data_IF_025427398509
#
_entry.id   IF_025427398509
#
_cell.length_a   1.000
_cell.length_b   1.000
_cell.length_c   1.000
_cell.angle_alpha   90.00
_cell.angle_beta   90.00
_cell.angle_gamma   90.00
#
_symmetry.space_group_name_H-M   'P 1'
#
loop_
_entity.id
_entity.type
_entity.pdbx_description
1 polymer ?
#
# COMPACT_ATOMS: atom_id res chain seq x y z
N UNK A 1 10.94 -43.13 -13.07
CA UNK A 1 10.47 -42.08 -13.81
C UNK A 1 9.56 -42.01 -14.47
N UNK A 2 8.53 -43.21 -14.94
CA UNK A 2 7.17 -43.57 -15.82
C UNK A 2 6.00 -42.68 -14.40
N UNK A 3 6.51 -43.59 -13.08
CA UNK A 3 5.37 -43.07 -12.06
C UNK A 3 5.35 -41.68 -11.68
N UNK A 4 6.58 -40.99 -11.66
CA UNK A 4 6.14 -39.33 -11.24
C UNK A 4 6.13 -38.66 -12.27
N UNK A 5 6.40 -38.95 -13.97
CA UNK A 5 5.18 -38.64 -15.11
C UNK A 5 3.68 -38.59 -15.10
N UNK A 6 3.42 -39.92 -14.74
CA UNK A 6 2.03 -39.95 -14.45
C UNK A 6 1.36 -39.44 -13.06
N UNK A 7 1.90 -38.97 -12.31
CA UNK A 7 1.68 -38.25 -11.12
C UNK A 7 1.42 -36.75 -11.31
N UNK A 8 2.62 -36.26 -12.25
CA UNK A 8 2.56 -34.92 -12.72
C UNK A 8 1.71 -34.80 -13.57
N UNK A 9 1.38 -35.41 -14.55
CA UNK A 9 -0.31 -35.70 -15.28
C UNK A 9 -0.84 -35.82 -14.66
N UNK A 10 -1.63 -36.49 -13.90
CA UNK A 10 -2.66 -36.17 -12.93
C UNK A 10 -3.03 -34.94 -11.99
N UNK A 11 -1.88 -34.73 -11.88
CA UNK A 11 -1.90 -33.31 -10.89
C UNK A 11 -2.01 -31.96 -12.01
N UNK A 12 -1.75 -32.69 -13.06
CA UNK A 12 -2.40 -31.49 -14.33
C UNK A 12 -3.42 -31.64 -14.55
N UNK A 13 -4.33 -32.78 -15.15
CA UNK A 13 -5.42 -32.82 -14.78
C UNK A 13 -6.45 -32.79 -13.87
N UNK A 14 -6.03 -32.71 -12.89
CA UNK A 14 -6.95 -32.50 -12.06
C UNK A 14 -7.33 -31.04 -11.35
N UNK A 15 -6.19 -30.12 -11.96
CA UNK A 15 -6.55 -28.91 -12.22
C UNK A 15 -7.58 -27.93 -13.32
N UNK A 16 -7.82 -29.42 -14.15
CA UNK A 16 -8.86 -29.09 -15.13
C UNK A 16 -10.21 -28.63 -15.04
N UNK A 17 -11.26 -28.43 -13.67
CA UNK A 17 -12.16 -28.22 -13.37
C UNK A 17 -12.60 -27.40 -12.10
N UNK A 18 -12.20 -25.73 -12.71
CA UNK A 18 -12.63 -24.74 -11.33
C UNK A 18 -13.25 -23.62 -12.38
N UNK A 19 -14.56 -23.32 -11.79
CA UNK A 19 -15.51 -22.57 -12.32
C UNK A 19 -14.75 -21.06 -12.91
N UNK A 20 -14.97 -21.13 -14.26
CA UNK A 20 -14.29 -19.69 -14.84
C UNK A 20 -14.99 -18.76 -14.39
N UNK A 21 -14.22 -18.17 -13.21
CA UNK A 21 -14.31 -16.82 -12.81
C UNK A 21 -12.93 -16.31 -12.79
N UNK A 22 -12.89 -14.76 -13.79
CA UNK A 22 -11.14 -13.84 -13.55
C UNK A 22 -10.43 -13.98 -11.94
N UNK A 23 -9.95 -14.06 -11.57
CA UNK A 23 -9.50 -13.16 -9.94
C UNK A 23 -8.68 -11.80 -10.73
N UNK A 24 -8.19 -11.71 -10.91
CA UNK A 24 -8.00 -10.54 -11.68
C UNK A 24 -8.92 -9.79 -12.20
N UNK A 25 -9.80 -9.19 -11.84
CA UNK A 25 -11.16 -8.25 -12.35
C UNK A 25 -10.88 -7.27 -13.26
N UNK A 26 -11.66 -6.83 -14.18
CA UNK A 26 -11.16 -5.85 -14.96
C UNK A 26 -11.92 -4.54 -14.18
N UNK A 27 -11.55 -2.81 -14.49
CA UNK A 27 -11.96 -2.48 -13.84
C UNK A 27 -11.84 -1.96 -12.36
N UNK A 28 -10.79 -2.66 -11.84
CA UNK A 28 -10.45 -3.13 -10.09
C UNK A 28 -9.05 -1.82 -9.85
N UNK A 29 -9.68 -1.45 -8.37
CA UNK A 29 -8.61 -0.60 -7.81
C UNK A 29 -7.72 -1.88 -6.82
N UNK A 30 -6.56 -1.38 -7.22
CA UNK A 30 -5.59 -2.64 -6.41
C UNK A 30 -4.81 -1.86 -5.41
N UNK A 31 -4.47 -2.06 -4.02
CA UNK A 31 -3.67 -1.57 -3.02
C UNK A 31 -2.67 -2.43 -2.69
N UNK A 32 -1.37 -2.50 -2.86
CA UNK A 32 -0.64 -3.45 -2.19
C UNK A 32 0.32 -3.27 -0.89
N UNK A 33 0.35 -2.95 0.36
CA UNK A 33 1.35 -2.92 0.78
C UNK A 33 2.61 -4.20 1.18
N UNK A 34 3.75 -3.84 1.20
CA UNK A 34 4.24 -4.94 0.74
C UNK A 34 5.84 -4.62 1.55
N UNK A 35 6.97 -5.39 2.29
CA UNK A 35 7.93 -5.30 2.50
C UNK A 35 8.49 -6.51 1.85
N UNK A 36 10.15 -6.31 1.88
CA UNK A 36 11.07 -7.11 1.01
C UNK A 36 12.94 -6.55 1.32
N UNK A 37 13.66 -7.17 0.61
CA UNK A 37 15.00 -7.21 0.57
C UNK A 37 15.34 -5.99 -0.90
N UNK A 38 16.06 -5.11 -0.42
CA UNK A 38 16.42 -4.20 -1.35
C UNK A 38 18.26 -4.72 -2.05
N UNK A 39 18.90 -4.87 -2.58
CA UNK A 39 20.23 -5.54 -3.27
C UNK A 39 20.76 -4.43 -4.20
N UNK A 40 22.04 -3.64 -3.49
CA UNK A 40 22.76 -2.61 -4.19
C UNK A 40 23.72 -3.24 -4.62
N UNK A 41 24.40 -3.20 -6.17
CA UNK A 41 25.41 -3.24 -6.52
C UNK A 41 26.16 -3.64 -5.61
N UNK A 42 27.30 -4.52 -5.70
CA UNK A 42 28.38 -4.57 -4.75
C UNK A 42 29.10 -2.85 -5.02
N UNK A 43 28.77 -2.35 -5.89
CA UNK A 43 30.16 -1.72 -6.51
C UNK A 43 29.16 -0.24 -5.39
N UNK A 44 28.18 -0.28 -5.48
CA UNK A 44 27.46 1.11 -4.70
C UNK A 44 27.80 0.95 -3.00
N UNK A 45 28.06 1.84 -2.35
CA UNK A 45 28.35 2.74 -1.46
C UNK A 45 27.56 2.16 -0.34
N UNK A 46 25.72 1.92 -1.00
CA UNK A 46 25.47 1.30 -0.08
C UNK A 46 25.07 -0.06 0.51
N UNK A 47 24.70 -0.73 1.84
CA UNK A 47 24.83 -2.23 2.13
C UNK A 47 23.43 -2.50 1.49
N UNK A 48 23.09 -3.68 1.36
CA UNK A 48 21.71 -4.32 1.21
C UNK A 48 21.04 -4.17 2.62
N UNK A 49 19.64 -3.93 2.07
CA UNK A 49 18.74 -3.52 3.47
C UNK A 49 17.56 -4.24 3.24
N UNK A 50 16.43 -3.99 4.17
CA UNK A 50 14.87 -4.02 3.86
C UNK A 50 14.95 -2.89 3.47
N UNK A 51 13.35 -3.21 2.56
CA UNK A 51 12.85 -2.36 2.09
C UNK A 51 10.77 -2.32 2.70
N UNK A 52 10.01 -1.66 2.93
CA UNK A 52 8.87 -1.71 3.02
C UNK A 52 8.24 -0.15 2.31
N UNK A 53 7.08 -0.68 1.57
CA UNK A 53 6.38 0.17 0.72
C UNK A 53 4.82 0.33 0.38
N UNK A 54 4.44 0.53 -0.58
CA UNK A 54 3.21 0.68 -0.69
C UNK A 54 3.23 0.86 -2.70
N UNK A 55 2.15 -0.22 -2.94
CA UNK A 55 1.48 0.04 -4.41
C UNK A 55 0.13 0.37 -4.23
N UNK A 56 0.20 1.44 -5.27
CA UNK A 56 -1.78 1.16 -5.81
C UNK A 56 -2.29 1.04 -6.83
N UNK A 57 -2.79 0.57 -7.74
CA UNK A 57 -2.66 0.11 -9.20
C UNK A 57 -4.26 0.33 -9.85
N UNK A 58 -4.34 0.38 -11.04
CA UNK A 58 -5.86 -0.33 -11.72
C UNK A 58 -5.52 -0.84 -12.66
N UNK A 59 -6.24 -1.67 -12.57
CA UNK A 59 -6.47 -3.26 -13.79
C UNK A 59 -7.16 -2.46 -14.70
N UNK A 60 -7.09 -2.38 -16.01
CA UNK A 60 -7.60 -1.70 -16.91
C UNK A 60 -8.94 -2.76 -18.29
N UNK A 61 -7.92 -4.05 -18.25
CA UNK A 61 -8.34 -4.90 -18.40
C UNK A 61 -8.07 -6.20 -17.41
N UNK A 62 -8.55 -7.60 -17.58
CA UNK A 62 -7.73 -8.67 -16.44
C UNK A 62 -6.28 -8.83 -17.10
N UNK A 63 -5.62 -8.82 -18.22
CA UNK A 63 -4.71 -8.57 -18.62
C UNK A 63 -3.51 -6.95 -18.62
N UNK A 64 -4.36 -6.25 -18.29
CA UNK A 64 -3.46 -5.24 -18.64
C UNK A 64 -3.29 -4.21 -17.19
N UNK A 65 -2.87 -4.33 -16.69
CA UNK A 65 -3.10 -3.00 -15.50
C UNK A 65 -1.39 -2.03 -15.19
N UNK A 66 -1.75 -1.08 -14.48
CA UNK A 66 -1.09 -0.01 -14.41
C UNK A 66 -0.52 0.35 -12.65
N UNK A 67 0.51 0.34 -11.97
CA UNK A 67 0.32 0.61 -10.79
C UNK A 67 1.57 2.06 -10.62
N UNK A 68 1.26 2.45 -9.52
CA UNK A 68 2.06 3.63 -8.46
C UNK A 68 2.35 2.76 -7.91
N UNK A 69 3.71 3.10 -7.28
CA UNK A 69 4.58 2.32 -6.37
C UNK A 69 5.37 3.89 -5.29
N UNK A 70 5.43 3.37 -4.18
CA UNK A 70 6.56 3.63 -3.18
C UNK A 70 7.22 3.21 -2.00
N UNK A 71 8.63 3.07 -1.99
CA UNK A 71 9.13 2.45 -0.92
C UNK A 71 9.70 2.80 0.15
N UNK A 72 10.41 2.52 1.04
CA UNK A 72 11.85 3.19 1.41
C UNK A 72 12.45 2.17 1.99
N UNK A 73 13.85 2.01 1.79
CA UNK A 73 15.04 1.36 2.36
C UNK A 73 15.72 2.45 3.73
N UNK A 74 16.10 2.08 4.60
CA UNK A 74 16.93 2.50 5.38
C UNK A 74 18.21 1.72 4.94
N UNK A 75 19.44 2.52 4.75
CA UNK A 75 20.59 1.50 4.09
C UNK A 75 21.89 2.05 5.28
N UNK A 76 22.55 1.67 5.20
CA UNK A 76 24.10 2.11 5.83
C UNK A 76 25.21 2.28 4.53
N UNK A 77 25.86 2.81 4.64
CA UNK A 77 27.04 3.45 3.66
C UNK A 77 28.47 2.33 4.37
N UNK A 78 28.62 1.72 3.10
CA UNK A 78 30.23 1.38 3.23
C UNK A 78 30.96 2.38 3.05
N UNK A 79 31.71 2.67 4.20
CA UNK A 79 32.88 3.65 4.38
C UNK A 79 32.59 5.17 4.93
N UNK A 80 31.07 5.37 5.81
CA UNK A 80 31.27 6.41 6.30
C UNK A 80 32.55 6.86 6.78
N UNK A 81 33.40 6.29 7.54
CA UNK A 81 34.84 6.68 8.02
C UNK A 81 35.59 7.56 7.71
N UNK A 82 35.74 7.94 6.63
CA UNK A 82 36.63 8.81 6.11
C UNK A 82 35.78 10.18 5.46
N UNK A 83 34.12 10.43 5.46
CA UNK A 83 33.79 11.85 5.51
C UNK A 83 32.51 11.90 6.65
N UNK A 84 31.98 11.29 7.07
CA UNK A 84 30.64 11.02 7.68
C UNK A 84 31.24 10.81 9.35
N UNK A 85 31.28 11.88 10.00
CA UNK A 85 31.98 11.74 11.62
C UNK A 85 30.94 11.34 12.02
N UNK A 86 29.67 10.78 12.04
CA UNK A 86 28.59 10.17 13.62
C UNK A 86 27.61 9.72 12.89
N UNK A 87 27.12 9.72 11.74
CA UNK A 87 25.64 8.86 11.37
C UNK A 87 26.16 8.33 9.86
N UNK A 88 26.52 6.82 9.90
CA UNK A 88 26.61 5.60 8.81
C UNK A 88 25.24 5.52 8.31
N UNK A 89 24.20 6.16 8.77
CA UNK A 89 22.90 5.89 7.89
C UNK A 89 22.35 6.68 6.39
N UNK A 90 21.80 5.87 5.84
CA UNK A 90 21.33 6.61 4.59
C UNK A 90 19.92 6.39 4.41
N UNK A 91 18.67 7.23 3.98
CA UNK A 91 17.34 7.23 3.95
C UNK A 91 16.83 6.97 2.87
N UNK A 92 16.62 6.16 1.57
CA UNK A 92 16.88 5.52 0.39
C UNK A 92 15.24 5.76 -0.32
N UNK A 93 14.52 6.03 -1.05
CA UNK A 93 13.17 6.18 -1.48
C UNK A 93 13.38 6.02 -2.72
N UNK A 94 12.21 5.18 -3.40
CA UNK A 94 12.07 4.57 -4.88
C UNK A 94 10.64 5.07 -4.82
N UNK A 95 10.35 5.75 -5.78
CA UNK A 95 8.81 5.69 -6.47
C UNK A 95 8.71 5.77 -7.75
N UNK A 96 7.47 5.73 -8.08
CA UNK A 96 7.08 6.06 -9.81
C UNK A 96 6.10 4.77 -10.43
N UNK A 97 5.65 4.28 -11.48
CA UNK A 97 4.58 3.96 -12.11
C UNK A 97 5.01 2.71 -13.04
N UNK A 98 4.46 1.98 -12.77
CA UNK A 98 5.02 0.65 -13.80
C UNK A 98 3.66 0.16 -14.37
N UNK A 99 3.30 -0.85 -15.61
CA UNK A 99 2.30 -1.14 -16.42
C UNK A 99 3.05 -2.55 -15.99
N UNK A 100 1.57 -3.46 -15.58
CA UNK A 100 1.54 -4.95 -15.99
C UNK A 100 0.99 -5.65 -16.99
N UNK A 101 1.30 -7.02 -17.30
CA UNK A 101 0.72 -8.09 -17.88
C UNK A 101 0.67 -9.00 -16.84
N UNK A 102 -0.41 -9.34 -16.87
CA UNK A 102 -1.25 -10.93 -16.09
C UNK A 102 -0.95 -11.63 -17.09
N UNK A 103 -0.86 -13.14 -16.61
CA UNK A 103 -1.03 -14.37 -17.31
C UNK A 103 -1.82 -15.20 -16.95
N UNK A 104 -2.64 -15.43 -17.26
CA UNK A 104 -3.52 -16.39 -17.13
C UNK A 104 -4.69 -16.10 -15.99
N UNK A 105 -5.11 -14.99 -15.44
CA UNK A 105 -6.24 -14.21 -14.86
C UNK A 105 -6.72 -15.08 -14.13
N UNK A 106 -7.44 -15.63 -14.89
CA UNK A 106 -8.41 -16.61 -14.32
C UNK A 106 -7.90 -17.60 -13.68
N UNK A 107 -6.72 -17.84 -13.32
CA UNK A 107 -6.38 -18.58 -12.26
C UNK A 107 -5.76 -17.62 -11.05
N UNK A 108 -6.15 -18.84 -9.76
CA UNK A 108 -5.65 -18.41 -8.41
C UNK A 108 -4.53 -18.06 -8.58
N UNK A 109 -3.63 -18.66 -9.88
CA UNK A 109 -1.93 -18.18 -9.48
C UNK A 109 -1.96 -17.42 -10.88
N UNK A 110 -1.74 -16.53 -10.74
CA UNK A 110 -1.69 -15.02 -11.67
C UNK A 110 0.27 -14.85 -11.65
N UNK A 111 1.00 -15.47 -12.81
CA UNK A 111 2.49 -14.88 -13.22
C UNK A 111 1.62 -13.88 -13.74
N UNK A 112 2.90 -12.58 -13.70
CA UNK A 112 2.67 -11.49 -13.93
C UNK A 112 3.82 -10.68 -14.85
N UNK A 113 4.78 -9.81 -15.48
CA UNK A 113 5.62 -9.03 -16.14
C UNK A 113 5.19 -7.78 -15.71
N UNK A 114 6.23 -6.97 -15.03
CA UNK A 114 5.75 -5.26 -14.94
C UNK A 114 7.14 -4.48 -15.35
N UNK A 115 7.05 -3.39 -15.83
CA UNK A 115 7.55 -2.79 -16.52
C UNK A 115 7.46 -1.10 -16.63
N UNK A 116 8.20 -0.52 -15.75
CA UNK A 116 8.39 0.84 -15.49
C UNK A 116 9.59 1.94 -15.60
N UNK A 117 9.01 3.34 -14.50
CA UNK A 117 10.01 4.40 -15.06
C UNK A 117 9.74 4.87 -13.09
N UNK A 118 10.44 6.04 -12.88
CA UNK A 118 10.94 6.29 -11.98
C UNK A 118 11.62 6.74 -11.07
N UNK A 119 11.99 7.14 -10.16
CA UNK A 119 13.04 7.81 -9.09
C UNK A 119 13.27 7.03 -8.25
N UNK A 120 14.89 7.15 -7.58
CA UNK A 120 15.75 6.66 -6.45
C UNK A 120 15.94 7.91 -6.31
N UNK A 121 15.35 8.22 -4.62
CA UNK A 121 16.15 9.62 -4.18
C UNK A 121 16.65 8.55 -2.97
N UNK A 122 18.14 9.40 -2.77
CA UNK A 122 18.96 9.21 -1.97
C UNK A 122 19.31 10.58 -1.10
N UNK A 123 18.61 10.11 0.37
CA UNK A 123 18.41 11.45 1.06
C UNK A 123 19.75 11.51 2.12
N UNK A 124 19.60 11.83 3.45
CA UNK A 124 20.72 12.37 4.22
C UNK A 124 22.05 11.49 4.61
N UNK A 125 23.05 11.66 4.41
CA UNK A 125 23.59 12.70 4.57
C UNK A 125 23.76 13.53 3.17
N UNK A 126 23.37 14.44 3.41
CA UNK A 126 23.60 15.91 2.71
C UNK A 126 24.77 15.95 1.47
N UNK A 127 25.98 15.49 1.81
CA UNK A 127 26.82 15.90 0.79
C UNK A 127 26.64 14.34 -0.31
N UNK A 128 25.87 13.25 0.03
CA UNK A 128 25.40 12.35 -0.63
C UNK A 128 24.25 12.42 -1.13
N UNK A 129 23.51 13.21 -1.00
CA UNK A 129 22.11 13.46 -1.21
C UNK A 129 21.81 13.65 -2.84
N UNK A 130 20.97 12.77 -4.03
CA UNK A 130 21.00 12.51 -4.96
C UNK A 130 19.61 12.20 -5.36
N UNK A 131 18.90 12.25 -6.90
CA UNK A 131 17.70 12.20 -7.18
C UNK A 131 18.00 11.23 -8.70
N UNK A 132 18.04 10.04 -8.67
CA UNK A 132 18.26 9.56 -10.00
C UNK A 132 17.06 9.11 -10.53
N UNK A 133 16.57 9.08 -12.41
CA UNK A 133 16.00 8.73 -12.57
C UNK A 133 16.24 7.52 -12.31
N UNK A 134 14.87 6.45 -12.61
CA UNK A 134 15.25 4.70 -12.53
C UNK A 134 14.38 4.26 -13.62
N UNK A 135 15.16 2.81 -14.56
CA UNK A 135 14.28 2.05 -14.92
C UNK A 135 14.06 1.04 -14.20
N UNK A 136 12.52 0.36 -14.23
CA UNK A 136 12.74 -0.79 -13.57
C UNK A 136 11.99 -1.96 -14.62
N UNK A 137 11.90 -3.05 -14.38
CA UNK A 137 11.10 -4.25 -14.44
C UNK A 137 11.60 -5.36 -14.16
N UNK A 138 11.03 -6.59 -14.35
CA UNK A 138 10.72 -7.65 -13.45
C UNK A 138 9.06 -8.35 -13.59
N UNK A 139 8.78 -9.13 -12.64
CA UNK A 139 7.98 -10.32 -12.41
C UNK A 139 7.56 -10.63 -11.51
N UNK A 140 6.73 -11.11 -11.25
CA UNK A 140 5.94 -11.80 -9.74
C UNK A 140 4.50 -12.84 -9.81
N UNK A 141 4.34 -12.79 -9.11
CA UNK A 141 3.38 -13.87 -9.54
C UNK A 141 1.91 -13.56 -7.68
N UNK A 142 1.09 -13.62 -8.30
CA UNK A 142 -0.02 -13.40 -7.01
C UNK A 142 -0.75 -14.76 -6.89
N UNK A 143 -1.62 -15.16 -5.68
CA UNK A 143 -1.96 -16.30 -5.21
C UNK A 143 -3.37 -15.31 -4.61
N UNK A 144 -4.44 -15.62 -5.49
CA UNK A 144 -5.62 -15.49 -4.73
C UNK A 144 -5.99 -16.01 -3.70
N UNK A 145 -6.38 -15.45 -2.72
CA UNK A 145 -7.15 -16.41 -1.29
C UNK A 145 -8.48 -16.92 -1.60
N UNK A 146 -8.95 -17.79 -0.93
CA UNK A 146 -10.13 -17.97 -1.26
C UNK A 146 -11.60 -16.90 -0.45
N UNK A 147 -12.15 -16.45 -1.20
CA UNK A 147 -13.61 -15.40 -1.15
C UNK A 147 -14.16 -15.39 0.12
N UNK A 148 -13.90 -15.70 1.24
CA UNK A 148 -14.55 -16.12 2.87
C UNK A 148 -13.73 -15.83 3.48
N UNK A 149 -12.38 -15.00 3.04
CA UNK A 149 -11.19 -14.03 3.67
C UNK A 149 -12.01 -13.09 3.39
N UNK A 150 -11.73 -12.23 2.01
CA UNK A 150 -11.89 -11.03 1.38
C UNK A 150 -12.97 -10.36 2.32
N UNK A 151 -14.21 -11.26 2.22
CA UNK A 151 -14.98 -10.94 3.43
C UNK A 151 -14.78 -9.95 4.62
N UNK A 152 -14.02 -10.58 5.22
CA UNK A 152 -13.27 -9.58 6.34
C UNK A 152 -12.91 -9.00 6.45
N UNK A 153 -12.25 -8.28 5.14
CA UNK A 153 -11.47 -7.16 4.94
C UNK A 153 -11.77 -5.95 4.29
N UNK A 154 -13.19 -6.22 4.13
CA UNK A 154 -14.19 -5.69 2.71
C UNK A 154 -13.88 -4.98 1.58
N UNK A 155 -12.43 -5.62 0.75
CA UNK A 155 -11.96 -6.29 -0.35
C UNK A 155 -13.07 -7.07 -1.05
N UNK A 156 -13.01 -7.08 -2.28
CA UNK A 156 -13.54 -7.89 -3.46
C UNK A 156 -12.59 -9.03 -3.10
N UNK A 157 -11.87 -8.83 -3.56
CA UNK A 157 -10.68 -9.93 -3.68
C UNK A 157 -9.38 -9.34 -2.51
N UNK A 158 -8.68 -10.59 -2.29
CA UNK A 158 -7.70 -10.46 -1.95
C UNK A 158 -6.85 -11.71 -2.41
N UNK A 159 -5.30 -11.07 -2.83
CA UNK A 159 -4.48 -11.66 -2.88
C UNK A 159 -2.81 -11.66 -2.53
N UNK A 160 -2.19 -12.92 -1.73
CA UNK A 160 -0.99 -12.60 -1.63
C UNK A 160 0.09 -12.32 -2.99
N UNK A 161 1.33 -11.23 -2.87
CA UNK A 161 1.79 -10.86 -4.20
C UNK A 161 3.44 -11.51 -3.52
N UNK A 162 3.98 -11.87 -4.69
CA UNK A 162 5.73 -11.95 -4.45
C UNK A 162 6.20 -11.41 -5.76
N UNK A 163 7.17 -10.54 -6.02
CA UNK A 163 7.83 -10.19 -6.47
C UNK A 163 9.31 -9.58 -6.87
N UNK A 164 9.89 -9.54 -7.91
CA UNK A 164 11.44 -9.58 -8.18
C UNK A 164 11.57 -8.21 -9.10
N UNK A 165 11.96 -6.70 -9.03
CA UNK A 165 12.63 -6.05 -9.85
C UNK A 165 13.49 -5.75 -9.85
N UNK A 166 14.26 -5.53 -11.24
CA UNK A 166 15.60 -4.97 -11.44
C UNK A 166 15.34 -3.95 -11.35
N UNK A 167 16.35 -3.30 -11.08
CA UNK A 167 16.55 -1.62 -10.47
C UNK A 167 17.37 -1.01 -11.68
N UNK A 168 17.35 -0.15 -12.12
CA UNK A 168 18.58 0.54 -13.17
C UNK A 168 18.39 2.43 -12.58
N UNK A 169 19.00 2.79 -11.98
CA UNK A 169 19.17 4.02 -11.60
C UNK A 169 20.29 4.94 -12.58
N UNK A 170 19.61 5.88 -13.58
CA UNK A 170 20.41 6.21 -14.29
C UNK A 170 21.59 7.14 -13.79
N UNK A 171 22.42 7.55 -14.72
CA UNK A 171 23.95 8.53 -14.36
C UNK A 171 24.89 7.72 -14.19
N UNK A 172 24.81 6.97 -13.07
CA UNK A 172 26.11 5.45 -12.53
C UNK A 172 25.51 4.09 -13.12
N UNK A 173 24.81 3.86 -13.93
CA UNK A 173 24.31 2.50 -14.37
C UNK A 173 24.44 1.36 -13.35
N UNK A 174 23.82 1.60 -12.43
CA UNK A 174 23.85 0.19 -11.09
C UNK A 174 22.86 -0.51 -11.75
N UNK A 175 22.91 -1.96 -11.00
CA UNK A 175 22.11 -3.60 -11.17
C UNK A 175 21.65 -3.71 -10.01
N UNK A 176 20.37 -3.05 -9.72
CA UNK A 176 20.19 -3.38 -8.47
C UNK A 176 18.63 -4.49 -8.49
N UNK A 177 18.72 -5.24 -7.29
CA UNK A 177 17.90 -6.22 -7.17
C UNK A 177 16.83 -5.80 -6.21
N UNK A 178 15.43 -5.64 -6.54
CA UNK A 178 14.54 -5.46 -5.42
C UNK A 178 13.45 -6.70 -5.24
N UNK A 179 13.37 -7.34 -4.23
CA UNK A 179 12.29 -8.21 -3.74
C UNK A 179 11.28 -8.24 -2.62
N UNK A 180 10.21 -8.45 -3.40
CA UNK A 180 9.30 -7.75 -1.97
C UNK A 180 7.81 -8.92 -2.10
N UNK A 181 7.88 -9.00 -0.72
CA UNK A 181 6.18 -10.05 -0.64
C UNK A 181 5.37 -8.88 -0.06
N UNK A 182 4.36 -8.84 -0.92
CA UNK A 182 3.10 -7.89 -0.11
C UNK A 182 1.33 -8.91 -0.12
N UNK A 183 0.78 -7.94 0.40
CA UNK A 183 -0.96 -8.43 -0.01
C UNK A 183 -1.63 -7.56 -0.56
N UNK A 184 -2.19 -8.10 -1.89
CA UNK A 184 -3.39 -7.02 -2.57
C UNK A 184 -4.16 -7.16 -2.53
N UNK A 185 -5.19 -5.69 -2.30
CA UNK A 185 -6.33 -6.09 -1.58
C UNK A 185 -7.42 -5.42 -3.36
N UNK A 186 -8.08 -5.48 -3.62
CA UNK A 186 -9.06 -5.46 -5.23
C UNK A 186 -10.43 -4.77 -4.64
N UNK A 187 -10.56 -3.77 -5.59
CA UNK A 187 -11.88 -3.14 -4.98
C UNK A 187 -12.69 -2.54 -6.27
N UNK A 188 -14.01 -2.29 -6.30
CA UNK A 188 -14.60 -2.35 -7.35
C UNK A 188 -15.46 -2.72 -8.75
N UNK A 189 -14.95 -4.16 -8.80
CA UNK A 189 -15.28 -4.95 -9.85
C UNK A 189 -16.52 -5.10 -10.61
N UNK A 190 -16.61 -4.72 -11.61
CA UNK A 190 -18.36 -4.09 -11.77
C UNK A 190 -18.92 -5.77 -11.93
N UNK A 191 -19.93 -5.87 -10.94
CA UNK A 191 -20.53 -7.50 -11.02
C UNK A 191 -21.75 -7.86 -12.32
N UNK A 192 -20.67 -7.98 -13.60
CA UNK A 192 -21.38 -8.23 -14.47
C UNK A 192 -21.74 -9.61 -14.47
N UNK A 193 -23.08 -9.54 -13.96
CA UNK A 193 -23.95 -11.22 -13.84
C UNK A 193 -23.77 -11.83 -14.89
N UNK A 194 -22.67 -12.75 -15.50
CA UNK A 194 -22.48 -13.70 -16.36
C UNK A 194 -23.54 -14.94 -15.73
N UNK A 195 -24.64 -14.72 -16.09
CA UNK A 195 -25.60 -16.22 -16.63
C UNK A 195 -24.66 -17.63 -15.82
N UNK A 196 -25.33 -18.37 -15.20
CA UNK A 196 -25.36 -20.06 -15.02
C UNK A 196 -25.69 -20.42 -15.93
N UNK A 197 -24.93 -20.85 -16.89
CA UNK A 197 -24.55 -21.80 -17.84
C UNK A 197 -25.19 -23.19 -17.50
N UNK A 198 -27.00 -23.76 -17.44
CA UNK A 198 -27.20 -24.60 -16.86
C UNK A 198 -26.80 -25.82 -17.75
N UNK A 199 -25.71 -26.42 -17.61
CA UNK A 199 -25.19 -27.60 -18.03
C UNK A 199 -26.53 -27.95 -18.80
N UNK A 200 -26.82 -28.08 -20.66
CA UNK A 200 -27.09 -28.88 -21.03
C UNK A 200 -26.21 -29.61 -21.81
N UNK A 201 -26.10 -31.62 -21.29
CA UNK A 201 -25.82 -32.44 -22.02
C UNK A 201 -25.61 -31.76 -23.46
N UNK A 202 -25.01 -32.68 -24.36
CA UNK A 202 -25.47 -32.68 -25.72
C UNK A 202 -25.27 -34.73 -25.94
N UNK A 203 -26.40 -34.90 -25.86
CA UNK A 203 -26.36 -36.42 -26.12
C UNK A 203 -25.56 -36.50 -27.10
N UNK A 204 -24.43 -37.88 -27.54
CA UNK A 204 -24.34 -38.22 -28.59
C UNK A 204 -25.33 -38.79 -30.05
N UNK A 205 -24.62 -38.53 -31.13
CA UNK A 205 -23.95 -39.63 -32.07
C UNK A 205 -24.28 -39.09 -34.04
N UNK A 206 -23.42 -39.41 -34.38
CA UNK A 206 -23.87 -38.99 -36.07
C UNK A 206 -22.27 -38.74 -36.47
N UNK A 207 -21.30 -39.22 -36.56
CA UNK A 207 -20.62 -40.06 -37.93
C UNK A 207 -20.17 -38.85 -38.44
N UNK A 208 -18.49 -39.49 -39.19
CA UNK A 208 -17.38 -38.23 -39.27
C UNK A 208 -17.12 -38.35 -41.22
N UNK A 209 -16.83 -37.08 -41.66
CA UNK A 209 -16.70 -37.21 -42.65
C UNK A 209 -14.77 -36.21 -42.65
N UNK A 210 -14.00 -37.00 -43.47
CA UNK A 210 -12.52 -36.12 -43.55
C UNK A 210 -12.17 -37.22 -44.35
N UNK A 211 -10.58 -36.93 -45.30
CA UNK A 211 -10.04 -35.46 -45.78
C UNK A 211 -10.23 -35.28 -46.95
N UNK A 212 -10.03 -34.15 -47.29
CA UNK A 212 -9.28 -33.54 -48.72
C UNK A 212 -8.32 -32.43 -48.49
N UNK A 213 -7.28 -32.70 -48.85
CA UNK A 213 -6.04 -31.85 -48.65
C UNK A 213 -6.08 -31.24 -50.30
N UNK A 214 -5.67 -30.06 -49.87
CA UNK A 214 -4.62 -29.45 -50.96
C UNK A 214 -3.51 -28.15 -50.47
N UNK A 215 -2.53 -28.29 -51.01
CA UNK A 215 -1.62 -27.37 -50.45
C UNK A 215 -1.22 -26.15 -51.44
N UNK A 216 -1.18 -25.32 -50.75
CA UNK A 216 0.07 -24.17 -51.70
C UNK A 216 0.11 -22.80 -51.14
N UNK A 217 1.74 -22.62 -50.62
CA UNK A 217 2.27 -21.50 -50.44
C UNK A 217 2.47 -20.77 -51.41
N UNK A 218 2.90 -19.57 -51.48
CA UNK A 218 4.31 -19.04 -52.06
C UNK A 218 4.52 -17.75 -50.89
N UNK A 219 5.97 -18.17 -50.66
CA UNK A 219 6.40 -16.36 -49.92
C UNK A 219 6.70 -15.79 -51.41
N UNK A 220 6.83 -14.75 -51.02
CA UNK A 220 8.43 -13.89 -50.85
C UNK A 220 7.80 -12.37 -51.11
N UNK A 221 8.91 -11.33 -50.59
CA UNK A 221 9.46 -9.92 -50.81
C UNK A 221 8.51 -8.92 -50.29
N UNK A 222 9.17 -8.21 -48.80
CA UNK A 222 9.55 -7.20 -48.47
C UNK A 222 10.00 -6.01 -49.45
N UNK A 223 9.83 -4.98 -49.43
CA UNK A 223 10.60 -3.71 -49.04
C UNK A 223 10.56 -2.58 -47.83
N UNK A 224 12.12 -2.66 -47.49
CA UNK A 224 12.13 -1.48 -46.30
C UNK A 224 11.35 -0.27 -47.28
N UNK A 225 11.44 0.77 -47.15
CA UNK A 225 11.42 2.26 -47.01
C UNK A 225 11.40 3.10 -45.35
N UNK A 226 12.91 3.32 -45.65
CA UNK A 226 12.83 4.36 -44.34
C UNK A 226 12.97 6.00 -44.80
N UNK A 227 12.06 6.56 -43.92
CA UNK A 227 11.74 7.71 -44.25
C UNK A 227 11.44 8.97 -43.01
N UNK A 228 12.22 9.54 -42.31
CA UNK A 228 12.44 10.43 -41.37
C UNK A 228 13.64 11.19 -41.62
N UNK A 229 14.02 12.58 -41.57
CA UNK A 229 12.70 12.81 -40.62
C UNK A 229 12.44 14.75 -41.34
N UNK A 230 11.63 15.33 -41.47
CA UNK A 230 11.55 17.00 -41.61
C UNK A 230 11.28 17.54 -40.47
N UNK A 231 11.64 18.50 -39.50
CA UNK A 231 11.36 19.15 -38.70
C UNK A 231 10.25 20.51 -39.03
N UNK A 232 8.89 20.71 -38.20
CA UNK A 232 8.61 21.80 -38.10
C UNK A 232 8.32 22.33 -36.87
N UNK A 233 8.61 23.62 -36.64
CA UNK A 233 8.76 25.04 -35.57
C UNK A 233 7.57 25.34 -35.26
N UNK A 234 7.18 25.52 -33.79
CA UNK A 234 5.69 25.80 -33.85
C UNK A 234 5.60 27.12 -33.74
N UNK A 235 3.87 27.79 -34.35
CA UNK A 235 3.70 28.73 -34.29
C UNK A 235 3.58 29.33 -33.17
N UNK A 236 2.99 30.64 -32.74
CA UNK A 236 3.12 31.04 -31.20
C UNK A 236 1.41 30.51 -30.63
N UNK A 237 1.60 30.63 -29.15
CA UNK A 237 0.79 30.57 -28.26
C UNK A 237 -0.11 31.53 -27.55
N UNK A 238 -0.91 32.54 -28.49
CA UNK A 238 -1.57 33.67 -27.60
C UNK A 238 -2.05 33.39 -26.21
N UNK A 239 -1.27 34.09 -24.94
CA UNK A 239 -1.89 33.85 -23.84
C UNK A 239 -2.93 34.45 -23.52
N UNK A 240 -4.32 33.54 -22.76
CA UNK A 240 -5.67 34.14 -22.40
C UNK A 240 -5.39 33.88 -20.89
N UNK A 241 -5.37 34.80 -20.50
CA UNK A 241 -5.33 34.65 -18.64
C UNK A 241 -6.69 34.63 -18.49
N UNK A 242 -7.28 33.82 -17.76
CA UNK A 242 -8.50 33.84 -16.85
C UNK A 242 -8.52 34.93 -15.91
N UNK A 243 -9.57 35.73 -15.55
CA UNK A 243 -9.53 37.03 -14.75
C UNK A 243 -10.12 35.81 -13.10
N UNK A 244 -9.78 36.83 -12.21
CA UNK A 244 -9.38 36.47 -10.63
C UNK A 244 -11.28 37.30 -10.35
N UNK A 245 -12.33 36.08 -10.01
CA UNK A 245 -13.80 36.53 -9.71
C UNK A 245 -13.36 35.97 -8.18
N UNK A 246 -13.56 36.99 -7.63
CA UNK A 246 -13.45 36.95 -5.85
C UNK A 246 -15.08 36.59 -5.37
N UNK A 247 -15.26 35.52 -4.19
CA UNK A 247 -16.36 35.10 -3.95
C UNK A 247 -16.76 36.78 -2.60
N UNK A 248 -18.22 37.14 -3.13
CA UNK A 248 -18.90 37.65 -2.44
C UNK A 248 -19.64 36.88 -1.29
N UNK A 249 -20.45 37.28 0.27
CA UNK A 249 -20.47 36.49 1.06
C UNK A 249 -21.66 35.91 1.31
N UNK A 250 -22.02 34.96 1.45
CA UNK A 250 -24.00 34.23 1.59
C UNK A 250 -24.33 33.92 3.38
N UNK A 251 -24.87 35.20 3.83
CA UNK A 251 -25.42 34.86 4.96
C UNK A 251 -25.93 34.19 5.59
N UNK A 252 -25.79 33.21 6.69
CA UNK A 252 -26.64 32.98 7.63
C UNK A 252 -28.62 32.86 7.87
N UNK A 253 -28.49 32.10 7.19
CA UNK A 253 -30.48 31.55 7.81
C UNK A 253 -30.66 30.09 8.53
N UNK A 254 -30.35 29.96 9.33
CA UNK A 254 -31.33 28.78 10.46
C UNK A 254 -32.65 28.65 10.37
N UNK A 255 -33.42 27.86 10.18
CA UNK A 255 -34.64 27.44 10.77
C UNK A 255 -34.63 26.10 11.82
N UNK A 256 -35.41 26.65 12.99
CA UNK A 256 -35.65 25.85 14.09
C UNK A 256 -36.94 24.42 14.10
N UNK A 257 -36.16 23.84 14.45
CA UNK A 257 -37.16 22.39 14.98
C UNK A 257 -38.29 22.51 14.39
N UNK A 258 -39.27 21.21 14.37
CA UNK A 258 -40.24 21.00 14.95
C UNK A 258 -39.95 19.08 15.13
N UNK A 259 -40.68 18.96 15.94
CA UNK A 259 -40.87 17.72 16.36
C UNK A 259 -42.52 17.16 15.82
N UNK A 260 -42.50 15.59 15.68
CA UNK A 260 -43.56 14.90 16.35
C UNK A 260 -42.71 13.01 16.71
N UNK A 261 -42.96 12.73 17.87
CA UNK A 261 -42.73 11.48 17.94
C UNK A 261 -44.29 10.51 18.70
N UNK A 262 -44.91 9.56 18.78
CA UNK A 262 -44.10 8.43 18.49
C UNK A 262 -44.42 7.59 18.07
N UNK A 263 -44.10 5.84 18.12
CA UNK A 263 -43.67 5.05 19.18
C UNK A 263 -43.18 3.84 18.46
N UNK A 264 -42.38 3.74 19.87
CA UNK A 264 -40.76 2.65 19.61
C UNK A 264 -40.72 1.06 19.43
N UNK A 265 -39.91 0.88 18.96
CA UNK A 265 -39.68 -0.63 19.43
C UNK A 265 -37.61 -0.68 19.08
N UNK A 266 -36.52 -0.84 20.13
CA UNK A 266 -36.21 -1.54 20.31
C UNK A 266 -34.64 -1.80 19.19
N UNK A 267 -33.68 -0.27 19.52
CA UNK A 267 -32.59 0.15 18.85
C UNK A 267 -31.55 0.23 19.59
N UNK A 268 -32.14 0.82 20.80
CA UNK A 268 -30.53 1.58 21.39
C UNK A 268 -29.55 1.33 22.42
N UNK A 269 -29.46 -0.34 21.92
CA UNK A 269 -28.34 -0.74 22.73
C UNK A 269 -26.76 -0.74 22.02
N UNK A 270 -26.76 -0.95 20.94
CA UNK A 270 -25.64 -0.65 19.82
C UNK A 270 -25.49 0.74 19.65
N UNK A 271 -25.81 1.76 19.65
CA UNK A 271 -24.78 2.83 19.21
C UNK A 271 -25.21 3.52 20.46
N UNK A 272 -25.37 3.23 21.71
CA UNK A 272 -24.92 3.50 23.50
C UNK A 272 -23.49 3.54 23.69
N UNK A 273 -23.36 1.57 23.50
CA UNK A 273 -22.29 0.61 23.57
C UNK A 273 -21.43 1.29 22.71
N UNK A 274 -21.18 1.81 21.85
CA UNK A 274 -20.41 2.82 20.92
C UNK A 274 -19.99 3.64 21.18
N UNK A 275 -21.04 4.52 21.52
CA UNK A 275 -20.57 6.03 21.87
C UNK A 275 -19.96 6.01 23.22
N UNK A 276 -19.91 5.24 24.84
CA UNK A 276 -19.62 4.94 25.76
C UNK A 276 -17.90 4.28 25.39
N UNK A 277 -17.77 3.63 24.46
CA UNK A 277 -16.77 3.10 24.02
C UNK A 277 -15.56 3.96 23.72
N UNK A 278 -15.84 5.27 23.18
CA UNK A 278 -15.68 6.00 22.83
C UNK A 278 -14.99 7.31 22.86
N UNK A 279 -15.79 6.97 24.36
CA UNK A 279 -15.92 8.16 25.27
C UNK A 279 -14.63 7.69 26.36
N UNK A 280 -14.27 6.50 26.85
CA UNK A 280 -13.44 5.61 27.64
C UNK A 280 -11.99 5.49 26.61
N UNK A 281 -12.22 5.39 25.21
CA UNK A 281 -11.33 5.99 24.57
C UNK A 281 -10.45 7.16 24.28
N UNK A 282 -11.27 8.50 24.55
CA UNK A 282 -10.94 9.55 24.51
C UNK A 282 -10.52 10.08 25.94
N UNK A 283 -10.87 9.47 26.94
CA UNK A 283 -9.97 9.16 28.57
C UNK A 283 -8.70 8.65 28.51
N UNK A 284 -8.51 7.44 27.60
CA UNK A 284 -6.96 7.08 27.62
C UNK A 284 -6.41 8.14 26.59
N UNK A 285 -6.82 9.03 25.85
CA UNK A 285 -5.96 9.69 24.82
C UNK A 285 -5.84 11.17 25.54
N UNK A 286 -6.95 11.63 26.38
CA UNK A 286 -6.73 12.78 27.49
C UNK A 286 -5.32 12.06 28.28
N UNK A 287 -5.66 10.83 29.15
CA UNK A 287 -4.50 10.40 30.06
C UNK A 287 -3.10 10.66 29.83
N UNK A 288 -2.76 10.70 28.55
CA UNK A 288 -1.43 9.99 27.84
C UNK A 288 -0.84 11.46 27.66
N UNK A 289 -2.05 12.27 26.99
CA UNK A 289 -1.54 13.29 26.44
C UNK A 289 -0.89 14.21 28.05
N UNK A 290 -2.10 14.21 28.75
CA UNK A 290 -1.43 14.79 30.32
C UNK A 290 -0.49 14.46 31.13
N UNK A 291 -0.28 13.08 31.08
CA UNK A 291 0.75 12.43 31.62
C UNK A 291 2.03 12.75 30.42
N UNK A 292 1.96 13.20 29.60
CA UNK A 292 3.06 13.05 28.41
C UNK A 292 3.73 14.80 28.80
N UNK A 293 2.65 15.76 29.06
CA UNK A 293 2.84 17.21 29.36
C UNK A 293 3.33 17.20 31.00
N UNK A 294 2.62 16.78 31.41
CA UNK A 294 3.14 16.91 33.04
C UNK A 294 4.58 16.06 33.27
N UNK A 295 4.41 15.03 32.52
CA UNK A 295 5.96 14.24 32.94
C UNK A 295 5.82 13.17 34.21
N UNK A 296 4.58 12.90 34.22
CA UNK A 296 4.46 11.61 35.01
C UNK A 296 4.50 10.35 34.17
N UNK A 297 5.50 9.80 34.02
CA UNK A 297 6.25 9.09 33.30
C UNK A 297 5.72 7.64 33.60
N UNK A 298 5.11 7.30 35.05
CA UNK A 298 4.62 6.30 35.52
C UNK A 298 3.18 6.20 34.83
N UNK A 299 2.44 7.00 34.87
CA UNK A 299 0.75 7.04 34.41
C UNK A 299 1.17 7.32 32.75
N UNK A 300 2.24 7.99 32.26
CA UNK A 300 2.57 7.48 31.08
C UNK A 300 2.21 5.91 30.32
N UNK A 301 3.32 5.48 31.06
CA UNK A 301 3.55 4.06 30.76
C UNK A 301 2.37 3.15 30.85
N UNK A 302 1.73 3.55 32.20
CA UNK A 302 0.51 2.96 32.48
C UNK A 302 -0.36 2.48 31.69
N UNK A 303 -0.65 3.98 30.24
CA UNK A 303 -1.54 3.82 28.68
C UNK A 303 -0.99 3.11 28.32
N UNK A 304 0.13 1.82 28.18
CA UNK A 304 0.49 0.97 27.07
C UNK A 304 0.21 -0.43 27.36
N UNK A 305 -0.12 -1.07 26.81
CA UNK A 305 0.01 -2.72 26.63
C UNK A 305 1.35 -3.17 26.68
N UNK A 306 1.51 -4.09 27.59
CA UNK A 306 2.62 -4.98 27.76
C UNK A 306 3.67 -5.19 26.80
N UNK A 307 2.83 -5.93 25.21
CA UNK A 307 3.18 -6.26 24.53
C UNK A 307 3.40 -5.11 23.11
N UNK A 308 3.71 -3.76 23.73
CA UNK A 308 4.10 -2.72 22.38
C UNK A 308 4.79 -2.49 21.94
N UNK A 309 4.52 -2.24 20.87
CA UNK A 309 6.07 -2.37 19.70
C UNK A 309 5.67 -0.49 18.71
N UNK A 310 6.80 0.24 19.07
CA UNK A 310 6.66 1.37 17.90
C UNK A 310 8.15 1.46 17.72
N UNK A 311 8.77 1.93 16.44
CA UNK A 311 10.40 2.28 15.93
C UNK A 311 11.16 0.94 16.52
N UNK A 312 10.67 0.01 16.41
CA UNK A 312 11.91 -1.18 16.67
C UNK A 312 12.26 -1.36 17.93
N UNK A 313 11.40 -0.78 18.71
CA UNK A 313 11.46 -0.58 20.64
C UNK A 313 10.25 -1.70 21.52
N UNK A 314 10.30 -2.19 21.95
CA UNK A 314 9.22 -2.82 23.00
C UNK A 314 9.23 -1.56 23.62
N UNK A 315 7.49 -1.82 24.91
CA UNK A 315 7.49 -1.34 25.61
C UNK A 315 8.67 -0.58 26.74
N UNK A 316 9.69 -1.33 27.09
CA UNK A 316 10.96 -1.04 28.02
C UNK A 316 11.59 -0.09 27.38
N UNK A 317 12.08 -0.26 26.11
CA UNK A 317 12.83 0.40 24.87
C UNK A 317 12.19 1.84 24.79
N UNK A 318 11.15 1.81 24.54
CA UNK A 318 10.04 2.88 24.40
C UNK A 318 10.20 3.44 25.40
N UNK A 319 9.82 3.65 26.39
CA UNK A 319 9.50 3.99 27.43
C UNK A 319 11.18 4.85 28.33
N UNK A 320 12.10 4.04 28.35
CA UNK A 320 13.48 4.46 28.13
C UNK A 320 13.85 5.78 27.40
N UNK A 321 13.55 5.80 26.03
CA UNK A 321 13.57 6.39 24.81
C UNK A 321 12.66 7.93 25.27
N UNK A 322 11.43 7.77 25.68
CA UNK A 322 10.36 8.66 26.41
C UNK A 322 11.75 9.38 27.16
N UNK A 323 11.61 9.02 28.37
CA UNK A 323 12.05 9.44 29.46
C UNK A 323 13.21 9.90 28.90
N UNK A 324 14.04 9.82 28.40
CA UNK A 324 15.47 10.82 27.62
C UNK A 324 15.17 11.73 26.99
N UNK A 325 13.92 11.72 25.88
CA UNK A 325 13.42 12.68 25.64
C UNK A 325 12.86 13.71 26.25
N UNK A 326 12.61 13.51 27.16
CA UNK A 326 12.13 14.15 28.79
C UNK A 326 12.83 14.83 29.03
N UNK A 327 13.83 14.47 29.92
CA UNK A 327 15.33 14.83 29.94
C UNK A 327 15.81 15.91 29.77
N UNK A 328 16.25 15.91 28.41
CA UNK A 328 16.93 16.82 27.48
C UNK A 328 15.77 18.22 26.61
N UNK A 329 14.46 18.23 27.34
CA UNK A 329 13.36 19.09 26.42
C UNK A 329 12.98 19.70 27.57
N UNK A 330 13.04 21.36 27.78
CA UNK A 330 12.41 22.05 28.86
C UNK A 330 11.11 22.35 28.44
N UNK A 331 10.19 23.20 28.99
CA UNK A 331 9.22 23.72 28.42
C UNK A 331 8.03 23.35 27.51
N UNK A 332 8.20 21.87 28.04
CA UNK A 332 7.44 20.91 26.79
C UNK A 332 5.69 20.92 26.91
N UNK A 333 5.18 21.98 25.38
CA UNK A 333 3.80 22.07 25.34
C UNK A 333 3.66 21.45 24.08
N UNK A 334 2.19 20.61 24.15
CA UNK A 334 2.06 19.41 23.03
C UNK A 334 0.55 19.72 23.24
N UNK A 335 -0.23 19.71 21.95
CA UNK A 335 -1.69 20.11 21.89
C UNK A 335 -1.89 19.27 20.65
N UNK A 336 -3.43 18.48 20.77
CA UNK A 336 -4.07 17.70 19.55
C UNK A 336 -5.06 18.74 19.30
N UNK A 337 -5.71 18.47 17.99
CA UNK A 337 -6.24 18.53 17.16
C UNK A 337 -7.13 17.80 16.23
N UNK A 338 -8.52 17.95 15.74
CA UNK A 338 -8.65 16.90 14.73
C UNK A 338 -8.99 15.72 15.41
N UNK A 339 -9.28 15.60 16.55
CA UNK A 339 -8.94 13.89 17.44
C UNK A 339 -10.65 12.96 16.46
N UNK A 340 -10.33 12.21 15.91
CA UNK A 340 -11.09 11.16 15.09
C UNK A 340 -11.03 9.79 16.25
N UNK A 341 -11.71 9.30 16.63
CA UNK A 341 -12.06 7.77 17.12
C UNK A 341 -12.87 6.96 16.26
N UNK A 342 -12.38 5.27 15.96
CA UNK A 342 -13.54 4.49 15.58
C UNK A 342 -13.05 3.42 16.54
N UNK A 343 -13.95 2.80 17.08
CA UNK A 343 -13.82 1.91 18.26
C UNK A 343 -14.65 0.51 17.47
N UNK A 344 -13.95 -1.04 17.13
CA UNK A 344 -14.47 -1.84 16.62
C UNK A 344 -13.87 -3.04 17.97
N UNK A 345 -15.24 -3.74 18.33
CA UNK A 345 -15.13 -4.47 19.27
C UNK A 345 -14.14 -4.82 20.37
N UNK A 346 -13.24 -5.29 20.91
CA UNK A 346 -11.68 -4.77 21.35
C UNK A 346 -10.80 -4.18 21.20
N UNK A 347 -11.09 -3.40 19.80
CA UNK A 347 -9.87 -2.54 19.29
C UNK A 347 -10.44 -1.43 18.99
N UNK A 348 -9.50 0.13 18.82
CA UNK A 348 -9.66 1.13 18.46
C UNK A 348 -8.08 2.11 18.01
N UNK A 349 -8.74 2.86 16.93
CA UNK A 349 -7.85 3.76 16.35
C UNK A 349 -8.00 5.10 16.84
N UNK A 350 -7.28 5.57 17.19
CA UNK A 350 -7.70 7.24 17.41
C UNK A 350 -6.34 7.83 16.76
N UNK A 351 -7.10 9.27 16.06
CA UNK A 351 -6.17 9.99 14.69
C UNK A 351 -6.42 11.40 15.19
N UNK A 352 -4.92 11.96 15.09
CA UNK A 352 -5.31 13.89 15.83
C UNK A 352 -4.27 14.20 15.14
N UNK A 353 -4.01 15.61 14.77
CA UNK A 353 -2.79 16.31 14.43
C UNK A 353 -2.13 16.80 15.59
N UNK A 354 -0.74 16.18 16.27
CA UNK A 354 0.13 16.92 17.11
C UNK A 354 0.86 17.48 17.06
N UNK A 355 0.92 19.06 17.22
CA UNK A 355 1.73 20.06 17.64
C UNK A 355 2.66 20.00 19.03
N UNK A 356 3.93 19.66 18.71
CA UNK A 356 5.08 19.56 19.99
C UNK A 356 5.74 20.29 19.57
N UNK A 357 5.91 21.14 20.74
CA UNK A 357 7.12 22.37 21.17
C UNK A 357 8.01 22.00 22.37
N UNK A 358 9.11 22.12 22.56
CA UNK A 358 10.15 22.42 23.44
C UNK A 358 10.97 23.07 23.04
N UNK A 359 11.98 23.09 24.43
CA UNK A 359 13.42 23.96 24.04
C UNK A 359 14.40 23.95 23.33
N UNK A 360 14.00 22.31 22.98
CA UNK A 360 15.01 22.17 21.70
C UNK A 360 14.64 21.66 20.34
N UNK A 361 13.29 21.71 20.23
CA UNK A 361 12.32 21.11 19.27
C UNK A 361 10.86 21.21 18.53
N UNK A 362 10.54 21.93 17.35
CA UNK A 362 9.32 21.70 17.22
C UNK A 362 8.98 21.01 16.02
N UNK A 363 8.04 20.41 16.43
CA UNK A 363 7.38 19.21 15.91
C UNK A 363 5.85 19.50 15.24
N UNK A 364 5.37 19.16 14.41
CA UNK A 364 3.68 18.88 13.91
C UNK A 364 3.58 17.86 12.78
N UNK A 365 2.76 16.76 13.25
CA UNK A 365 2.48 15.68 12.60
C UNK A 365 0.86 15.53 12.77
N UNK A 366 0.84 14.46 11.77
CA UNK A 366 -0.32 13.60 12.23
C UNK A 366 0.07 12.14 13.02
N UNK A 367 -0.62 11.83 13.80
CA UNK A 367 -0.31 10.80 15.00
C UNK A 367 -1.54 9.66 15.03
N UNK A 368 -1.22 8.32 15.01
CA UNK A 368 -2.14 7.18 15.20
C UNK A 368 -1.73 6.32 16.80
N UNK A 369 -2.69 6.77 17.41
CA UNK A 369 -2.90 5.25 18.24
C UNK A 369 -3.55 4.76 18.14
N UNK A 370 -3.03 3.47 18.09
CA UNK A 370 -3.57 2.09 17.97
C UNK A 370 -3.89 1.41 19.74
N UNK A 371 -5.46 0.92 19.83
CA UNK A 371 -5.47 0.21 21.35
C UNK A 371 -6.52 -1.05 21.21
N UNK A 372 -6.19 -1.23 22.01
CA UNK A 372 -6.87 -2.68 22.13
C UNK A 372 -7.60 -2.75 24.20
N UNK A 373 -8.41 -3.44 23.99
CA UNK A 373 -8.48 -3.77 25.56
C UNK A 373 -8.17 -4.94 25.87
N UNK A 374 -8.00 -4.73 27.26
CA UNK A 374 -7.28 -5.50 28.19
C UNK A 374 -7.85 -5.38 29.64
N UNK A 375 -8.16 -6.58 29.94
CA UNK A 375 -9.07 -6.73 31.47
C UNK A 375 -9.94 -5.24 31.29
N UNK A 376 -10.93 -5.19 30.33
CA UNK A 376 -11.35 -4.27 30.27
C UNK A 376 -11.18 -2.48 30.43
N UNK A 377 -10.04 -2.52 30.18
CA UNK A 377 -8.95 -1.08 29.74
C UNK A 377 -8.49 -1.25 28.74
N UNK A 378 -8.87 0.02 28.31
CA UNK A 378 -8.15 0.69 26.99
C UNK A 378 -6.51 0.52 27.04
N UNK A 379 -5.64 0.20 26.08
CA UNK A 379 -4.50 0.43 26.29
C UNK A 379 -3.68 0.42 25.01
N UNK A 380 -2.75 1.54 25.01
CA UNK A 380 -2.19 1.57 23.38
C UNK A 380 -1.01 0.69 23.17
N UNK A 381 -1.35 -0.61 21.91
CA UNK A 381 -0.47 -1.12 21.66
C UNK A 381 0.58 -0.63 20.86
N UNK A 382 0.53 0.82 19.66
CA UNK A 382 1.18 0.80 18.45
C UNK A 382 0.74 2.28 18.71
N UNK A 383 1.97 3.33 18.34
CA UNK A 383 1.90 4.67 18.25
C UNK A 383 2.61 5.00 16.60
N UNK A 384 2.14 5.38 15.31
CA UNK A 384 2.62 5.86 14.42
C UNK A 384 2.55 7.23 14.28
N UNK A 385 3.46 7.80 14.02
CA UNK A 385 4.01 9.22 13.52
C UNK A 385 3.72 9.39 11.95
N UNK A 386 2.92 10.04 11.61
CA UNK A 386 3.00 10.27 9.73
C UNK A 386 4.32 11.79 9.72
N UNK A 387 5.27 11.36 9.32
CA UNK A 387 5.43 13.03 8.59
C UNK A 387 5.62 13.63 7.77
#
# INVERSE_FOLDING_TARGET
>A
MKKIFIFAVFLMVMFASMAVQAEVNEDTFTVTPFAGGYVFEGNELQRSSYTVGLRAGYNITENIGVEGYFHYIPTEMRDASRHVPDDPWQNVYGYGIEGLYHFSPENKFVPFIAAGIGFVRYGYPEPYRSTKFAVEYGGGLKYFLPYNWANFFFSETIALRADVRHVIPFNDRYNNVLGTFGIEFSFGAQTKEKTKYKSQEPTSQGEPVAPQAEAAVPAAAVPVEEAAPQAEAPAPVEEVAPAVEAPAPVEEVAPKAEVPVPVAEVAVAAPVVASLATDDVKEVVAKWLNSWRSGDMETYQSCYASDFKAKGMDLDGWIKYKKNVRKRSKDITIDIDKLKISVKDDSAMATFNQSYSSSILKDKGKKTLELKKINNQWKIYREVMWS
#
